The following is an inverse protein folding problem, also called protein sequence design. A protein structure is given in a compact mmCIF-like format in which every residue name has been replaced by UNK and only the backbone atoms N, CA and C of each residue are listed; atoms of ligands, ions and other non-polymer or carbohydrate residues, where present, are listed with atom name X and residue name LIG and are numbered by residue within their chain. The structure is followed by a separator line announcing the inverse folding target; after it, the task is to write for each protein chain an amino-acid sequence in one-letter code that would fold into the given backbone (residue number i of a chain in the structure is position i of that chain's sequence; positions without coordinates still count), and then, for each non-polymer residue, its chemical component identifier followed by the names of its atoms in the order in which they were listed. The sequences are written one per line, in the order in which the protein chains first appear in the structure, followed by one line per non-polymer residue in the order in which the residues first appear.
data_IF_532652425337
#
_entry.id   IF_532652425337
#
_cell.length_a   1.000
_cell.length_b   1.000
_cell.length_c   1.000
_cell.angle_alpha   90.00
_cell.angle_beta   90.00
_cell.angle_gamma   90.00
#
_symmetry.space_group_name_H-M   'P 1'
#
loop_
_entity.id
_entity.type
_entity.pdbx_description
1 polymer ?
#
# COMPACT_ATOMS: atom_id res chain seq x y z
N UNK A 1 -10.81 31.24 4.20
CA UNK A 1 -10.00 30.52 5.37
C UNK A 1 -8.81 29.49 5.51
N UNK A 2 -7.88 29.69 6.13
CA UNK A 2 -6.51 29.11 6.73
C UNK A 2 -7.38 27.16 6.38
N UNK A 3 -6.68 26.49 5.90
CA UNK A 3 -6.68 24.84 6.12
C UNK A 3 -7.06 24.57 7.22
N UNK A 4 -6.34 24.99 8.21
CA UNK A 4 -6.17 24.40 9.50
C UNK A 4 -5.42 25.41 10.75
N UNK A 5 -5.44 25.31 11.98
CA UNK A 5 -4.95 26.10 12.88
C UNK A 5 -3.36 26.10 12.93
N UNK A 6 -2.88 25.30 12.46
CA UNK A 6 -1.32 25.00 11.59
C UNK A 6 -0.82 25.93 11.05
N UNK A 7 -1.40 26.10 10.14
CA UNK A 7 -1.63 26.90 8.52
C UNK A 7 -1.88 28.26 8.96
N UNK A 8 -2.64 28.48 10.19
CA UNK A 8 -2.92 29.81 10.22
C UNK A 8 -2.08 30.11 11.52
N UNK A 9 -1.37 29.63 12.61
CA UNK A 9 -0.56 29.70 13.46
C UNK A 9 0.84 30.42 12.77
N UNK A 10 1.09 29.13 12.11
CA UNK A 10 2.37 29.22 11.36
C UNK A 10 2.42 31.01 10.48
N UNK A 11 0.95 31.18 9.71
CA UNK A 11 1.76 32.33 9.03
C UNK A 11 1.67 33.52 9.75
N UNK A 12 0.52 33.68 10.95
CA UNK A 12 0.35 34.85 11.86
C UNK A 12 1.94 35.09 12.77
N UNK A 13 2.33 33.74 13.03
CA UNK A 13 3.74 33.80 13.81
C UNK A 13 5.11 34.42 12.60
N UNK A 14 4.84 34.73 11.34
CA UNK A 14 5.38 35.61 10.94
C UNK A 14 5.46 37.34 11.52
N UNK A 15 4.46 38.21 11.97
CA UNK A 15 4.75 39.30 12.57
C UNK A 15 5.32 39.25 13.95
N UNK A 16 4.94 40.55 14.63
CA UNK A 16 5.85 40.50 16.17
C UNK A 16 7.10 39.50 16.73
N UNK A 17 8.00 39.31 15.86
CA UNK A 17 9.25 39.06 16.29
C UNK A 17 9.82 39.86 16.74
N UNK A 18 9.98 41.32 16.10
CA UNK A 18 10.69 42.18 17.17
C UNK A 18 10.05 42.51 18.54
N UNK A 19 9.75 41.49 19.53
CA UNK A 19 8.26 42.49 20.54
C UNK A 19 7.13 43.01 20.52
N UNK A 20 6.91 44.11 19.34
CA UNK A 20 5.83 44.98 19.02
C UNK A 20 4.55 44.67 18.69
N UNK A 21 3.97 45.27 19.40
CA UNK A 21 2.28 44.97 18.86
C UNK A 21 1.88 44.62 17.57
N UNK A 22 1.64 43.33 17.07
CA UNK A 22 1.47 43.29 15.93
C UNK A 22 0.33 42.85 16.01
N UNK A 23 -0.82 43.17 14.51
CA UNK A 23 -2.71 42.80 14.28
C UNK A 23 -2.65 42.13 12.76
N UNK A 24 -3.27 41.10 13.46
CA UNK A 24 -3.82 40.20 12.16
C UNK A 24 -5.45 39.84 12.01
N UNK A 25 -5.79 40.27 10.64
CA UNK A 25 -7.39 40.31 9.93
C UNK A 25 -7.68 38.91 9.06
N UNK A 26 -8.52 38.22 9.53
CA UNK A 26 -9.02 37.07 8.84
C UNK A 26 -10.58 37.42 8.37
N UNK A 27 -10.40 37.31 6.82
CA UNK A 27 -11.36 37.73 6.31
C UNK A 27 -12.19 36.25 5.92
N UNK A 28 -13.42 36.01 6.03
CA UNK A 28 -14.37 34.94 5.98
C UNK A 28 -15.07 35.11 5.02
N UNK A 29 -15.21 34.11 4.08
CA UNK A 29 -16.32 34.51 2.97
C UNK A 29 -17.99 34.29 3.72
N UNK A 30 -18.74 35.35 3.77
CA UNK A 30 -20.09 35.28 4.40
C UNK A 30 -20.99 34.26 4.00
N UNK A 31 -20.99 33.78 3.21
CA UNK A 31 -22.03 32.66 2.63
C UNK A 31 -21.21 31.05 3.15
N UNK A 32 -19.91 30.99 3.00
CA UNK A 32 -19.45 29.93 3.68
C UNK A 32 -18.53 29.66 2.48
N UNK A 33 -18.44 29.84 1.42
CA UNK A 33 -17.86 29.96 0.15
C UNK A 33 -16.67 28.82 0.12
N UNK A 34 -15.72 29.83 0.99
CA UNK A 34 -14.58 29.05 1.65
C UNK A 34 -14.19 27.44 2.11
N UNK A 35 -15.48 27.43 3.01
CA UNK A 35 -14.94 26.38 3.95
C UNK A 35 -15.80 24.89 2.66
N UNK A 36 -16.81 25.25 1.87
CA UNK A 36 -17.25 24.38 0.68
C UNK A 36 -16.20 24.39 -0.09
N UNK A 37 -15.55 25.30 -0.71
CA UNK A 37 -13.83 24.86 -1.51
C UNK A 37 -13.01 23.61 -0.60
N UNK A 38 -12.47 24.32 0.47
CA UNK A 38 -11.66 23.55 1.13
C UNK A 38 -12.29 22.18 1.44
N UNK A 39 -13.57 21.93 1.64
CA UNK A 39 -14.20 20.38 1.94
C UNK A 39 -14.27 19.84 0.57
N UNK A 40 -14.87 20.44 -0.39
CA UNK A 40 -14.10 19.76 -1.95
C UNK A 40 -12.37 19.42 -2.12
N UNK A 41 -11.74 20.03 -1.42
CA UNK A 41 -10.63 18.76 -1.37
C UNK A 41 -10.29 18.01 -0.99
N UNK A 42 -10.91 17.53 0.57
CA UNK A 42 -10.94 17.02 1.38
C UNK A 42 -11.34 15.60 0.35
N UNK A 43 -12.57 15.78 0.04
CA UNK A 43 -13.37 14.55 -0.81
C UNK A 43 -12.61 14.23 -2.13
N UNK A 44 -11.72 15.01 -2.59
CA UNK A 44 -10.89 14.78 -3.65
C UNK A 44 -10.38 12.99 -3.76
N UNK A 45 -9.56 13.21 -2.57
CA UNK A 45 -8.90 11.96 -2.13
C UNK A 45 -9.18 10.73 -1.45
N UNK A 46 -10.75 10.72 -1.45
CA UNK A 46 -11.60 9.52 -1.02
C UNK A 46 -11.75 8.61 -1.94
N UNK A 47 -11.90 7.37 -1.70
CA UNK A 47 -11.96 6.28 -2.45
C UNK A 47 -12.80 5.01 -2.22
N UNK A 48 -13.75 4.67 -3.22
CA UNK A 48 -14.67 3.86 -3.04
C UNK A 48 -14.20 2.39 -2.59
N UNK A 49 -14.96 1.59 -1.44
CA UNK A 49 -15.02 0.14 -1.09
C UNK A 49 -14.05 -1.03 -2.60
N UNK A 50 -15.09 -0.50 -3.27
CA UNK A 50 -14.69 -1.42 -4.77
C UNK A 50 -13.57 -0.66 -5.69
N UNK A 51 -13.30 0.37 -5.35
CA UNK A 51 -12.13 0.26 -6.25
C UNK A 51 -11.12 -0.20 -5.09
N UNK A 52 -10.97 -0.44 -3.96
CA UNK A 52 -9.70 -0.49 -2.96
C UNK A 52 -9.73 -1.78 -2.82
N UNK A 53 -10.88 -2.88 -2.66
CA UNK A 53 -10.80 -3.86 -4.09
C UNK A 53 -10.07 -4.36 -4.67
N UNK A 54 -10.50 -3.64 -6.23
CA UNK A 54 -9.88 -3.66 -7.20
C UNK A 54 -8.57 -2.93 -7.08
N UNK A 55 -7.90 -2.76 -6.37
CA UNK A 55 -6.26 -2.36 -6.00
C UNK A 55 -5.98 -3.50 -5.33
N UNK A 56 -6.49 -4.22 -4.13
CA UNK A 56 -5.83 -5.38 -3.17
C UNK A 56 -5.89 -6.68 -4.33
N UNK A 57 -6.92 -6.35 -5.29
CA UNK A 57 -6.64 -7.51 -6.03
C UNK A 57 -5.50 -7.65 -7.26
N UNK A 58 -5.31 -6.65 -7.53
CA UNK A 58 -3.99 -6.23 -8.54
C UNK A 58 -2.82 -6.10 -7.60
N UNK A 59 -2.90 -5.97 -6.39
CA UNK A 59 -1.36 -5.62 -5.26
C UNK A 59 -0.88 -7.72 -4.70
N UNK A 60 -1.86 -8.63 -4.90
CA UNK A 60 -2.19 -9.63 -4.28
C UNK A 60 -2.53 -10.48 -5.60
N UNK A 61 -1.91 -10.99 -6.33
CA UNK A 61 -2.31 -11.74 -7.80
C UNK A 61 -2.01 -13.08 -6.78
N UNK A 62 -2.80 -14.27 -6.85
CA UNK A 62 -2.22 -15.72 -6.58
C UNK A 62 -1.27 -16.23 -6.49
N UNK A 63 -0.49 -16.70 -6.04
CA UNK A 63 1.13 -17.83 -6.67
C UNK A 63 0.79 -19.49 -6.61
N UNK A 64 1.84 -19.66 -6.77
CA UNK A 64 1.90 -21.59 -6.51
C UNK A 64 2.93 -21.78 -5.48
N UNK A 65 2.85 -21.20 -4.99
CA UNK A 65 3.86 -21.81 -3.39
C UNK A 65 3.20 -22.42 -2.85
N UNK A 66 2.10 -23.00 -2.48
CA UNK A 66 1.33 -23.46 -1.29
C UNK A 66 1.38 -24.76 -2.63
N UNK A 67 0.88 -24.73 -3.82
CA UNK A 67 1.00 -25.81 -4.70
C UNK A 67 2.64 -26.50 -5.05
N UNK A 68 3.73 -26.16 -5.13
CA UNK A 68 5.08 -26.20 -5.09
C UNK A 68 5.45 -26.90 -4.22
N UNK A 69 5.41 -26.28 -2.73
CA UNK A 69 5.23 -26.70 -1.25
C UNK A 69 5.13 -27.93 -1.42
N UNK A 70 3.33 -28.48 -1.77
CA UNK A 70 2.34 -29.04 -1.64
C UNK A 70 3.27 -30.73 -2.24
N UNK A 71 3.57 -30.34 -3.41
CA UNK A 71 4.42 -30.75 -4.43
C UNK A 71 5.73 -31.88 -3.78
N UNK A 72 6.16 -30.65 -3.29
CA UNK A 72 7.96 -31.09 -2.92
C UNK A 72 7.67 -31.92 -1.48
N UNK A 73 6.72 -31.97 -0.56
CA UNK A 73 6.44 -32.55 0.76
C UNK A 73 6.16 -33.77 0.09
N UNK A 74 5.31 -34.08 -0.79
CA UNK A 74 4.45 -35.32 -1.42
C UNK A 74 5.89 -36.35 -2.13
N UNK A 75 6.64 -35.53 -2.36
CA UNK A 75 7.83 -35.64 -3.06
C UNK A 75 8.83 -36.37 -2.52
N UNK A 76 9.12 -35.53 -1.12
CA UNK A 76 10.17 -36.06 0.02
C UNK A 76 9.22 -36.72 0.29
N UNK A 77 7.77 -37.25 1.02
CA UNK A 77 7.43 -38.96 1.20
C UNK A 77 7.89 -40.04 0.54
N UNK A 78 7.39 -39.71 -1.06
CA UNK A 78 7.58 -40.73 -1.65
C UNK A 78 9.17 -41.04 -1.76
N UNK A 79 10.15 -40.25 -1.24
CA UNK A 79 11.39 -40.46 -1.11
C UNK A 79 11.71 -41.31 -0.02
N UNK A 80 10.83 -41.07 1.29
CA UNK A 80 11.13 -41.47 3.24
C UNK A 80 10.86 -42.88 2.77
N UNK A 81 9.58 -43.13 1.92
CA UNK A 81 8.88 -44.23 2.21
C UNK A 81 9.62 -45.00 1.20
N UNK A 82 10.33 -44.90 0.32
CA UNK A 82 11.17 -45.50 -0.66
C UNK A 82 12.57 -46.37 0.13
N UNK A 83 13.13 -45.02 0.71
CA UNK A 83 14.30 -45.33 1.56
C UNK A 83 14.15 -46.78 2.52
N UNK A 84 12.65 -46.17 3.23
CA UNK A 84 12.22 -47.78 4.26
C UNK A 84 12.15 -48.96 3.75
N UNK A 85 11.52 -48.50 2.37
CA UNK A 85 11.29 -49.56 1.83
C UNK A 85 12.58 -50.90 1.35
N UNK A 86 13.64 -49.78 0.92
CA UNK A 86 14.62 -50.27 0.76
C UNK A 86 15.42 -50.61 1.73
N UNK A 87 15.42 -50.17 3.05
CA UNK A 87 16.20 -50.48 4.35
C UNK A 87 14.95 -52.02 4.87
N UNK A 88 13.79 -51.65 4.13
CA UNK A 88 13.13 -53.26 4.86
C UNK A 88 13.85 -54.90 4.23
N UNK A 89 13.45 -54.21 2.52
CA UNK A 89 14.43 -55.58 1.92
C UNK A 89 15.87 -55.84 2.05
N UNK A 90 16.10 -55.18 2.37
CA UNK A 90 17.66 -55.34 2.75
C UNK A 90 17.67 -56.38 4.47
N UNK A 91 17.25 -55.81 5.06
CA UNK A 91 16.90 -57.02 6.69
C UNK A 91 15.69 -58.15 5.99
N UNK A 92 14.98 -58.37 5.68
CA UNK A 92 14.51 -59.45 4.91
C UNK A 92 15.69 -60.53 4.12
N UNK A 93 16.69 -59.72 3.56
CA UNK A 93 17.27 -60.83 2.37
C UNK A 93 18.26 -61.57 3.48
N UNK A 94 18.98 -60.55 4.72
CA UNK A 94 20.03 -61.06 5.79
C UNK A 94 19.49 -62.21 7.04
N UNK A 95 18.43 -62.06 6.76
CA UNK A 95 17.61 -63.23 7.93
C UNK A 95 17.72 -64.16 6.98
N UNK A 96 17.53 -64.99 5.79
CA UNK A 96 17.82 -65.79 5.32
C UNK A 96 18.88 -66.56 5.75
N UNK A 97 20.24 -66.35 6.06
CA UNK A 97 21.46 -67.00 5.93
C UNK A 97 21.78 -67.64 7.22
N UNK A 98 21.43 -67.39 8.02
CA UNK A 98 22.54 -67.78 9.41
C UNK A 98 21.91 -69.03 9.88
N UNK A 99 21.81 -69.86 8.63
CA UNK A 99 21.77 -71.47 9.63
C UNK A 99 22.78 -72.32 8.83
N UNK A 100 24.12 -72.20 8.93
CA UNK A 100 25.17 -73.16 9.42
C UNK A 100 26.43 -72.84 9.79
N UNK A 101 26.94 -72.57 11.15
CA UNK A 101 28.01 -73.66 11.43
C UNK A 101 28.03 -73.22 12.93
N UNK A 102 27.86 -74.00 13.87
CA UNK A 102 28.32 -74.42 15.54
C UNK A 102 29.77 -75.30 15.30
N UNK A 103 30.73 -74.87 15.74
CA UNK A 103 31.51 -75.43 16.70
C UNK A 103 32.46 -75.32 16.67
N UNK A 104 32.85 -74.72 18.43
CA UNK A 104 34.50 -75.07 19.21
C UNK A 104 35.95 -74.23 18.83
N UNK A 105 36.53 -73.76 19.72
CA UNK A 105 36.81 -73.60 21.16
C UNK A 105 37.56 -72.55 21.62
N UNK A 106 37.73 -71.57 22.57
CA UNK A 106 38.77 -71.12 23.55
C UNK A 106 39.86 -71.04 23.59
N UNK A 107 39.93 -69.57 24.04
CA UNK A 107 40.11 -68.86 25.27
C UNK A 107 40.62 -67.45 25.43
N UNK A 108 40.79 -67.01 26.33
CA UNK A 108 41.43 -65.79 27.25
C UNK A 108 42.46 -66.03 27.57
N UNK A 109 42.96 -64.86 28.13
CA UNK A 109 43.08 -63.15 28.90
C UNK A 109 43.47 -62.30 28.71
N UNK A 110 43.06 -61.06 29.63
CA UNK A 110 44.12 -59.82 30.29
C UNK A 110 45.38 -59.57 30.12
N UNK A 111 45.94 -58.88 30.73
CA UNK A 111 45.80 -57.05 31.40
C UNK A 111 46.58 -56.30 31.41
N UNK A 112 46.40 -54.53 31.57
CA UNK A 112 47.28 -54.01 32.26
C UNK A 112 47.57 -52.30 31.97
N UNK A 113 47.35 -51.39 33.01
CA UNK A 113 47.78 -50.41 32.75
C UNK A 113 48.70 -50.46 34.43
N UNK A 114 48.83 -48.78 34.52
CA UNK A 114 49.29 -46.91 34.27
C UNK A 114 50.57 -46.29 34.41
N UNK A 115 50.30 -45.38 33.93
CA UNK A 115 51.23 -44.05 34.37
C UNK A 115 52.84 -43.32 35.62
N UNK A 116 53.69 -42.69 34.79
CA UNK A 116 53.28 -41.53 36.15
C UNK A 116 53.40 -40.20 35.52
N UNK A 117 53.17 -38.85 36.38
CA UNK A 117 53.38 -37.28 36.32
C UNK A 117 54.22 -36.79 36.69
N UNK A 118 54.82 -35.74 36.67
CA UNK A 118 55.17 -34.50 37.83
C UNK A 118 55.59 -33.30 37.65
N UNK A 119 55.27 -32.58 36.99
CA UNK A 119 56.04 -31.01 37.58
C UNK A 119 57.86 -30.61 37.33
N UNK A 120 58.14 -29.12 37.50
CA UNK A 120 57.13 -27.79 37.80
C UNK A 120 58.48 -26.49 37.59
N UNK A 121 57.88 -25.60 37.62
CA UNK A 121 58.20 -24.15 38.23
C UNK A 121 58.73 -23.04 37.43
N UNK A 122 57.88 -21.89 37.86
CA UNK A 122 57.88 -20.49 37.65
C UNK A 122 58.67 -19.62 38.50
N UNK A 123 58.69 -18.16 38.16
CA UNK A 123 58.64 -17.06 37.24
C UNK A 123 59.45 -16.19 37.13
N UNK A 124 59.57 -14.39 37.03
CA UNK A 124 58.45 -13.53 36.70
C UNK A 124 59.05 -13.02 36.01
N UNK A 125 58.04 -11.23 35.86
CA UNK A 125 58.32 -9.81 35.85
C UNK A 125 57.44 -8.98 34.90
N UNK A 126 57.01 -8.27 35.15
CA UNK A 126 55.88 -6.94 34.77
C UNK A 126 56.43 -6.26 33.47
N UNK A 127 55.48 -5.60 32.69
CA UNK A 127 55.01 -4.12 32.90
C UNK A 127 54.08 -4.00 32.34
N UNK A 128 53.31 -2.67 32.90
CA UNK A 128 51.88 -2.31 32.89
C UNK A 128 51.38 -1.37 31.39
N UNK A 129 50.88 -1.21 30.81
CA UNK A 129 49.06 -0.85 31.03
C UNK A 129 48.23 -1.19 30.10
N UNK A 130 47.11 -0.92 30.17
CA UNK A 130 45.98 -0.39 31.09
C UNK A 130 44.58 -0.85 30.75
N UNK A 131 43.35 -0.15 31.22
CA UNK A 131 41.85 -0.25 31.37
C UNK A 131 40.84 0.40 30.73
N UNK A 132 39.75 0.60 30.56
CA UNK A 132 38.41 -0.22 30.73
C UNK A 132 37.76 -0.52 30.19
N UNK A 133 37.04 -1.73 30.72
CA UNK A 133 35.54 -2.26 29.92
C UNK A 133 34.56 -1.22 30.41
N UNK A 134 33.05 -1.76 29.07
CA UNK A 134 32.09 -1.55 29.98
C UNK A 134 31.47 -3.15 29.42
N UNK A 135 30.23 -3.65 30.16
CA UNK A 135 30.22 -4.22 30.64
C UNK A 135 28.37 -4.88 30.48
N UNK A 136 28.42 -5.42 28.94
CA UNK A 136 26.71 -5.89 29.06
C UNK A 136 25.61 -6.19 30.14
N UNK A 137 24.69 -6.20 30.09
CA UNK A 137 23.97 -6.89 30.96
C UNK A 137 22.32 -6.59 30.09
N UNK A 138 22.06 -7.76 29.84
CA UNK A 138 20.59 -8.78 29.80
C UNK A 138 19.36 -8.32 30.71
N UNK A 139 18.55 -7.41 30.46
CA UNK A 139 17.18 -7.61 31.64
C UNK A 139 16.08 -8.50 30.89
N UNK A 140 15.19 -9.07 32.01
CA UNK A 140 14.44 -9.73 31.82
C UNK A 140 13.02 -9.04 32.33
N UNK A 141 12.38 -8.85 31.71
CA UNK A 141 10.48 -8.50 32.07
C UNK A 141 10.01 -9.70 33.67
N UNK A 142 9.99 -9.34 34.37
CA UNK A 142 9.03 -9.98 35.35
C UNK A 142 7.83 -9.88 35.40
N UNK A 143 7.04 -10.47 35.04
CA UNK A 143 5.43 -10.87 35.43
C UNK A 143 5.25 -10.11 36.80
N UNK A 144 4.16 -9.09 36.47
CA UNK A 144 3.77 -8.35 37.62
C UNK A 144 2.00 -8.62 37.44
N UNK A 145 1.26 -9.22 38.39
CA UNK A 145 -0.11 -9.55 38.03
C UNK A 145 -1.12 -8.55 39.41
N UNK A 146 -2.56 -8.21 38.72
CA UNK A 146 -3.13 -7.70 39.45
C UNK A 146 -3.13 -6.11 39.26
N UNK A 147 -4.94 -5.37 39.19
CA UNK A 147 -5.25 -4.14 38.67
C UNK A 147 -6.04 -3.79 38.13
N UNK A 148 -7.34 -4.01 38.39
CA UNK A 148 -8.59 -4.36 38.05
C UNK A 148 -8.59 -2.70 37.89
N UNK A 149 -8.91 -2.09 36.31
CA UNK A 149 -9.73 -0.82 36.30
C UNK A 149 -11.15 -1.60 34.77
N UNK A 150 -12.03 -1.21 35.15
CA UNK A 150 -12.76 -0.92 34.15
C UNK A 150 -13.10 -0.15 33.40
N UNK A 151 -12.18 -0.18 32.06
CA UNK A 151 -11.91 0.81 30.97
C UNK A 151 -13.06 -0.11 29.50
N UNK A 152 -14.37 0.36 29.00
CA UNK A 152 -15.04 -0.02 27.86
C UNK A 152 -14.46 -0.12 26.77
N UNK A 153 -14.46 -1.64 26.08
CA UNK A 153 -13.31 -1.84 24.99
C UNK A 153 -13.68 -1.18 23.93
N UNK A 154 -13.19 -0.08 23.03
CA UNK A 154 -13.45 -0.11 21.92
C UNK A 154 -13.10 -1.26 20.87
N UNK A 155 -14.55 -1.80 20.33
CA UNK A 155 -14.42 -2.82 19.34
C UNK A 155 -13.20 -2.72 18.51
N UNK A 156 -11.70 -2.40 18.45
CA UNK A 156 -11.10 -2.31 17.68
C UNK A 156 -10.74 -4.37 17.00
N UNK A 157 -11.78 -3.96 16.10
CA UNK A 157 -11.24 -5.84 15.93
C UNK A 157 -9.73 -6.18 15.17
N UNK A 158 -9.03 -6.93 16.33
CA UNK A 158 -8.16 -7.12 16.36
C UNK A 158 -7.78 -9.04 15.16
N UNK A 159 -7.85 -8.71 14.28
CA UNK A 159 -7.89 -9.90 12.66
C UNK A 159 -6.58 -10.30 13.17
N UNK A 160 -6.68 -11.62 13.74
CA UNK A 160 -5.71 -12.97 13.97
C UNK A 160 -4.97 -13.12 12.49
N UNK A 161 -3.29 -12.30 12.15
CA UNK A 161 -3.10 -12.68 10.93
C UNK A 161 -2.22 -14.22 11.39
N UNK A 162 -2.15 -15.01 10.19
CA UNK A 162 -0.67 -16.16 10.28
C UNK A 162 0.73 -15.60 10.23
N UNK A 163 1.35 -16.63 11.59
CA UNK A 163 2.32 -15.69 11.86
C UNK A 163 3.73 -16.56 10.94
N UNK A 164 3.10 -17.16 10.23
CA UNK A 164 4.11 -18.15 9.35
C UNK A 164 3.34 -17.86 8.13
N UNK A 165 3.98 -18.40 7.50
CA UNK A 165 3.56 -18.23 5.44
C UNK A 165 4.68 -18.94 4.31
N UNK A 166 3.89 -19.64 3.71
CA UNK A 166 4.53 -20.48 3.05
C UNK A 166 4.92 -19.58 1.55
N UNK A 167 4.40 -18.78 1.18
CA UNK A 167 5.15 -17.65 0.43
C UNK A 167 6.36 -16.72 1.55
N UNK A 168 7.20 -16.55 0.61
CA UNK A 168 7.98 -15.34 0.93
C UNK A 168 7.64 -14.13 0.65
N UNK A 169 7.96 -13.68 -0.62
CA UNK A 169 7.17 -12.87 -1.42
C UNK A 169 7.20 -12.80 -2.49
N UNK A 170 6.96 -11.98 -3.85
CA UNK A 170 7.21 -11.66 -5.50
C UNK A 170 7.44 -10.36 -5.54
N UNK A 171 8.42 -10.27 -6.48
CA UNK A 171 8.49 -9.44 -7.26
C UNK A 171 7.32 -8.69 -7.81
N UNK A 172 6.58 -7.85 -7.60
CA UNK A 172 5.40 -7.73 -8.46
C UNK A 172 5.70 -5.84 -9.42
N UNK A 173 5.00 -5.66 -10.10
CA UNK A 173 4.95 -4.12 -11.04
C UNK A 173 3.13 -4.05 -11.50
N UNK A 174 2.99 -2.59 -11.30
CA UNK A 174 1.58 -2.45 -11.57
C UNK A 174 1.66 -1.10 -12.48
N UNK A 175 1.15 -1.05 -13.88
CA UNK A 175 1.79 -0.02 -14.87
C UNK A 175 0.41 1.20 -14.13
N UNK A 176 1.50 2.29 -13.63
CA UNK A 176 0.95 3.68 -13.11
C UNK A 176 -0.47 4.36 -14.29
N UNK A 177 -0.13 4.26 -15.66
CA UNK A 177 -1.21 5.35 -15.90
C UNK A 177 -2.47 4.10 -16.59
N UNK A 178 -1.91 3.27 -16.73
CA UNK A 178 -3.25 1.81 -16.48
C UNK A 178 -4.13 1.98 -15.60
N UNK A 179 -3.38 2.01 -14.17
CA UNK A 179 -4.09 1.43 -12.93
C UNK A 179 -4.75 3.14 -12.32
N UNK A 180 -4.63 4.05 -12.51
CA UNK A 180 -4.90 5.08 -12.23
C UNK A 180 -6.24 5.20 -13.32
N UNK A 181 -6.40 5.01 -14.70
CA UNK A 181 -7.21 5.06 -15.86
C UNK A 181 -8.23 3.87 -15.47
N UNK A 182 -7.99 2.59 -14.47
CA UNK A 182 -9.13 1.34 -14.59
C UNK A 182 -10.09 1.58 -13.44
N UNK A 183 -9.16 2.32 -12.62
CA UNK A 183 -9.60 3.10 -10.59
C UNK A 183 -10.08 4.14 -10.55
N UNK A 184 -9.94 5.09 -11.61
CA UNK A 184 -10.16 6.17 -11.70
C UNK A 184 -9.73 6.78 -10.03
N UNK A 185 -8.15 6.70 -9.99
CA UNK A 185 -7.61 6.96 -8.06
C UNK A 185 -6.07 7.72 -9.33
N UNK A 186 -6.23 9.15 -8.36
CA UNK A 186 -4.74 9.86 -8.48
C UNK A 186 -3.71 8.62 -8.35
N UNK A 187 -2.68 8.98 -9.19
CA UNK A 187 -1.07 8.59 -8.72
C UNK A 187 -0.69 8.54 -7.00
N UNK A 188 -0.69 9.29 -6.71
CA UNK A 188 -0.73 9.79 -4.83
C UNK A 188 -1.98 9.00 -4.22
N UNK A 189 -2.85 8.54 -4.73
CA UNK A 189 -3.79 7.94 -3.93
C UNK A 189 -3.53 6.75 -4.18
N UNK A 190 -3.13 6.29 -5.36
CA UNK A 190 -2.64 4.69 -5.46
C UNK A 190 -1.28 4.46 -4.54
N UNK A 191 -0.44 5.32 -4.99
CA UNK A 191 0.95 5.49 -3.71
C UNK A 191 0.65 5.40 -1.99
N UNK A 192 -0.48 6.00 -1.92
CA UNK A 192 -0.70 6.00 -0.08
C UNK A 192 -1.73 5.05 0.03
N UNK A 193 -2.49 4.74 -0.55
CA UNK A 193 -2.69 3.01 -0.17
C UNK A 193 -1.44 2.06 0.05
N UNK A 194 -0.62 1.92 -0.82
CA UNK A 194 0.50 1.27 -0.66
C UNK A 194 1.38 1.56 0.54
N UNK A 195 1.56 2.81 0.81
CA UNK A 195 2.36 3.27 1.80
C UNK A 195 1.52 2.69 2.85
N UNK A 196 0.26 2.34 3.10
CA UNK A 196 -0.17 1.98 4.46
C UNK A 196 -0.50 0.51 4.21
N UNK A 197 0.11 -0.33 3.10
CA UNK A 197 0.50 -1.62 3.15
C UNK A 197 0.99 -2.01 3.90
N UNK A 198 2.65 -0.80 3.50
CA UNK A 198 3.93 -0.98 4.03
C UNK A 198 4.02 -0.86 5.66
N UNK A 199 3.27 0.14 5.98
CA UNK A 199 3.21 0.53 7.34
C UNK A 199 2.71 -0.51 7.79
N UNK A 200 1.78 -1.65 7.41
CA UNK A 200 0.59 -2.06 8.58
C UNK A 200 1.89 -3.28 9.28
N UNK A 201 1.56 -3.82 10.87
CA UNK A 201 2.62 -4.43 11.29
C UNK A 201 3.33 -5.89 10.64
N UNK A 202 1.69 -6.37 9.35
CA UNK A 202 2.39 -7.58 8.81
C UNK A 202 2.89 -7.04 7.23
N UNK A 203 3.53 -6.03 7.08
CA UNK A 203 4.24 -5.53 6.20
C UNK A 203 3.82 -5.86 4.77
N UNK A 204 2.52 -6.11 4.49
CA UNK A 204 2.31 -6.79 3.73
C UNK A 204 2.98 -6.40 1.66
N UNK A 205 3.43 -5.02 1.74
CA UNK A 205 3.46 -4.20 0.72
C UNK A 205 5.89 -4.26 1.24
N UNK A 206 6.13 -4.44 0.50
CA UNK A 206 7.68 -3.56 0.80
C UNK A 206 7.85 -2.75 -0.79
N UNK A 207 8.03 -1.61 -0.90
CA UNK A 207 8.00 -0.49 -1.75
C UNK A 207 9.45 -0.16 -2.21
N UNK A 208 9.51 -0.87 -3.70
CA UNK A 208 10.50 -0.31 -4.60
C UNK A 208 10.97 0.56 -5.47
N UNK A 209 11.99 0.93 -5.93
CA UNK A 209 12.01 2.17 -6.81
C UNK A 209 10.99 1.99 -8.20
N UNK A 210 10.86 2.84 -8.54
CA UNK A 210 9.15 2.76 -9.57
C UNK A 210 10.33 2.35 -10.96
N UNK A 211 9.67 1.55 -12.00
CA UNK A 211 9.96 0.89 -12.81
C UNK A 211 9.52 0.85 -14.15
N UNK A 212 10.19 0.42 -15.37
CA UNK A 212 9.37 0.35 -16.74
C UNK A 212 9.42 -1.39 -16.88
N UNK A 213 8.07 -1.59 -16.84
CA UNK A 213 7.16 -3.08 -16.32
C UNK A 213 7.49 -4.19 -17.17
N UNK A 214 7.06 -3.11 -18.58
CA UNK A 214 6.64 -4.00 -19.95
C UNK A 214 7.93 -4.28 -20.78
N UNK A 215 8.25 -5.11 -21.46
CA UNK A 215 9.75 -5.05 -22.17
C UNK A 215 9.04 -5.35 -23.55
N UNK A 216 9.21 -4.87 -24.50
CA UNK A 216 9.20 -5.03 -26.21
C UNK A 216 10.55 -5.67 -26.91
N UNK A 217 10.46 -6.81 -27.47
CA UNK A 217 10.91 -6.88 -27.94
C UNK A 217 10.88 -7.20 -29.55
N UNK A 218 11.22 -6.44 -30.35
CA UNK A 218 11.12 -6.50 -31.67
C UNK A 218 12.19 -7.10 -32.82
N UNK A 219 12.21 -7.85 -34.05
CA UNK A 219 13.04 -8.52 -34.76
C UNK A 219 13.29 -8.44 -36.29
N UNK A 220 14.29 -7.35 -36.83
CA UNK A 220 13.71 -6.46 -37.90
C UNK A 220 14.29 -7.82 -38.90
N UNK A 221 14.70 -8.84 -38.55
CA UNK A 221 14.69 -9.86 -40.05
C UNK A 221 13.61 -11.02 -39.69
N UNK A 222 12.87 -10.40 -39.18
CA UNK A 222 11.41 -11.69 -38.97
C UNK A 222 11.46 -12.47 -37.82
N UNK A 223 10.09 -13.48 -38.13
CA UNK A 223 10.39 -14.73 -36.97
C UNK A 223 11.28 -15.84 -36.87
N UNK A 224 12.38 -16.19 -38.05
CA UNK A 224 13.62 -16.99 -37.79
C UNK A 224 14.52 -16.25 -36.59
N UNK A 225 14.80 -14.72 -36.60
CA UNK A 225 15.63 -14.39 -35.77
C UNK A 225 14.88 -14.30 -34.33
N UNK A 226 13.54 -14.04 -34.04
CA UNK A 226 12.96 -14.03 -32.87
C UNK A 226 12.94 -15.51 -32.07
N UNK A 227 13.02 -16.59 -33.07
CA UNK A 227 13.33 -18.13 -32.97
C UNK A 227 14.60 -18.59 -32.39
N UNK A 228 15.48 -17.89 -33.04
CA UNK A 228 17.03 -17.55 -32.47
C UNK A 228 17.59 -17.18 -31.53
N UNK A 229 16.89 -16.49 -30.88
CA UNK A 229 17.13 -15.57 -29.83
C UNK A 229 16.62 -16.75 -28.57
N UNK A 230 15.74 -17.59 -28.46
CA UNK A 230 15.34 -18.96 -27.48
C UNK A 230 16.76 -19.33 -27.50
N UNK A 231 18.11 -19.22 -27.99
CA UNK A 231 19.03 -20.12 -27.54
C UNK A 231 20.05 -19.41 -26.86
N UNK A 232 19.83 -18.01 -27.13
CA UNK A 232 20.67 -16.82 -26.36
C UNK A 232 20.49 -16.43 -25.11
N UNK A 233 18.96 -16.21 -25.17
CA UNK A 233 18.02 -15.45 -24.04
C UNK A 233 16.88 -16.17 -23.43
N UNK A 234 17.68 -17.37 -22.03
CA UNK A 234 16.52 -18.09 -21.68
C UNK A 234 15.23 -17.13 -21.29
N UNK A 235 15.04 -15.91 -20.74
CA UNK A 235 13.36 -14.83 -20.92
C UNK A 235 12.77 -14.86 -21.75
N UNK A 236 13.65 -14.67 -23.01
CA UNK A 236 12.87 -14.73 -24.62
C UNK A 236 12.07 -16.00 -24.71
N UNK A 237 12.96 -17.65 -23.65
CA UNK A 237 12.78 -19.00 -24.51
C UNK A 237 11.63 -18.92 -23.60
N UNK A 238 10.97 -18.63 -22.43
CA UNK A 238 10.22 -18.81 -21.30
C UNK A 238 9.17 -18.06 -21.90
N UNK A 239 8.95 -17.07 -21.99
CA UNK A 239 7.76 -16.25 -22.75
C UNK A 239 7.30 -16.80 -24.04
N UNK A 240 7.71 -17.26 -24.83
CA UNK A 240 7.73 -17.72 -26.36
C UNK A 240 7.30 -18.94 -25.89
N UNK A 241 7.61 -20.33 -24.72
CA UNK A 241 6.83 -21.04 -24.27
C UNK A 241 5.69 -20.85 -23.44
N UNK A 242 5.49 -20.02 -22.64
CA UNK A 242 4.67 -19.57 -21.68
C UNK A 242 3.20 -19.47 -23.36
N UNK A 243 3.24 -18.60 -24.41
CA UNK A 243 2.41 -18.20 -25.28
C UNK A 243 1.63 -19.11 -25.72
N UNK A 244 3.00 -19.71 -26.32
CA UNK A 244 2.43 -21.61 -26.91
C UNK A 244 2.06 -22.42 -25.60
N UNK A 245 1.81 -22.44 -24.71
CA UNK A 245 0.80 -22.90 -24.00
C UNK A 245 -0.26 -22.36 -23.45
N UNK A 246 -0.53 -21.09 -23.74
CA UNK A 246 -1.57 -20.66 -23.82
C UNK A 246 -2.08 -20.33 -25.45
N UNK A 247 -1.81 -21.75 -26.53
CA UNK A 247 -2.22 -21.51 -27.62
C UNK A 247 -1.77 -20.79 -28.79
N UNK A 248 -1.18 -19.74 -28.53
CA UNK A 248 -0.64 -18.78 -29.50
C UNK A 248 0.60 -19.54 -30.54
N UNK A 249 0.30 -19.32 -31.82
CA UNK A 249 1.00 -19.64 -32.76
C UNK A 249 2.24 -18.86 -32.83
N UNK A 250 3.37 -18.80 -32.09
CA UNK A 250 4.22 -18.27 -31.77
C UNK A 250 5.95 -18.46 -33.12
N UNK A 251 5.27 -19.23 -33.79
CA UNK A 251 6.20 -19.54 -35.00
C UNK A 251 6.51 -18.56 -35.97
N UNK A 252 4.98 -17.30 -36.28
CA UNK A 252 4.55 -16.44 -36.85
C UNK A 252 5.04 -14.94 -36.92
N UNK A 253 5.75 -14.81 -35.38
CA UNK A 253 5.76 -13.52 -34.32
C UNK A 253 7.31 -13.16 -34.70
N UNK A 254 7.11 -11.84 -35.08
CA UNK A 254 8.43 -10.97 -35.38
C UNK A 254 8.59 -10.19 -34.05
N UNK A 255 7.75 -10.32 -33.35
CA UNK A 255 7.63 -9.18 -32.01
C UNK A 255 7.18 -9.87 -31.05
N UNK A 256 7.55 -9.71 -29.53
CA UNK A 256 6.82 -10.08 -28.41
C UNK A 256 6.71 -9.04 -27.38
N UNK A 257 5.88 -8.90 -26.49
CA UNK A 257 5.64 -7.93 -24.99
C UNK A 257 4.93 -8.79 -24.33
N UNK A 258 5.93 -8.63 -22.68
CA UNK A 258 5.93 -8.85 -21.92
C UNK A 258 5.99 -8.33 -20.77
N UNK A 259 5.57 -8.73 -19.63
CA UNK A 259 5.91 -8.37 -17.78
C UNK A 259 7.77 -8.63 -17.67
N UNK A 260 8.58 -7.83 -17.67
CA UNK A 260 9.82 -8.18 -17.14
C UNK A 260 9.96 -8.20 -15.90
N UNK A 261 9.26 -8.26 -15.15
CA UNK A 261 9.08 -7.66 -13.65
C UNK A 261 8.42 -9.66 -13.21
N UNK A 262 7.38 -9.84 -13.67
CA UNK A 262 6.66 -11.15 -13.13
C UNK A 262 7.75 -12.06 -14.23
N UNK A 263 8.41 -12.11 -15.45
CA UNK A 263 8.95 -12.81 -15.47
C UNK A 263 10.55 -13.04 -14.86
N UNK A 264 11.03 -12.20 -14.23
CA UNK A 264 12.08 -12.28 -13.56
C UNK A 264 12.13 -12.77 -12.02
N UNK A 265 10.55 -12.37 -11.40
CA UNK A 265 10.18 -13.10 -10.29
C UNK A 265 10.14 -14.67 -10.55
N UNK A 266 9.47 -15.24 -11.65
CA UNK A 266 9.29 -16.67 -11.83
C UNK A 266 10.37 -16.90 -12.21
N UNK A 267 11.59 -16.75 -12.78
CA UNK A 267 12.26 -17.12 -12.90
C UNK A 267 13.49 -17.03 -11.94
N UNK A 268 13.21 -16.45 -10.46
CA UNK A 268 14.36 -16.34 -9.76
C UNK A 268 15.33 -15.40 -10.37
N UNK A 269 15.32 -14.63 -11.08
CA UNK A 269 16.47 -13.52 -11.45
C UNK A 269 16.28 -12.37 -11.02
N UNK A 270 17.43 -11.73 -10.68
CA UNK A 270 17.57 -10.28 -10.11
C UNK A 270 16.82 -8.99 -11.29
N UNK A 271 15.83 -8.27 -11.72
CA UNK A 271 15.40 -7.91 -12.36
C UNK A 271 16.32 -6.86 -12.89
N UNK A 272 17.18 -6.37 -12.76
CA UNK A 272 18.06 -5.91 -13.44
C UNK A 272 19.47 -6.48 -13.81
N UNK A 273 19.50 -8.00 -14.15
CA UNK A 273 20.47 -8.67 -14.64
C UNK A 273 19.48 -9.08 -16.01
N UNK A 274 18.20 -9.42 -15.65
CA UNK A 274 17.63 -9.64 -16.85
C UNK A 274 17.47 -8.35 -17.84
N UNK A 275 17.23 -7.27 -17.04
CA UNK A 275 16.95 -6.10 -17.94
C UNK A 275 18.37 -5.92 -19.10
N UNK A 276 19.57 -5.66 -18.41
CA UNK A 276 20.77 -5.81 -19.15
C UNK A 276 21.15 -7.08 -19.87
N UNK A 277 20.22 -8.03 -19.57
CA UNK A 277 20.62 -8.94 -20.52
C UNK A 277 20.03 -9.16 -22.03
N UNK A 278 18.64 -8.14 -21.73
CA UNK A 278 17.79 -7.90 -22.76
C UNK A 278 18.07 -7.17 -23.35
N UNK A 279 19.07 -5.78 -23.06
CA UNK A 279 19.72 -4.77 -23.88
C UNK A 279 20.67 -5.17 -24.38
N UNK A 280 20.95 -6.15 -24.14
CA UNK A 280 22.40 -6.57 -24.63
C UNK A 280 22.26 -7.08 -26.17
N UNK A 281 21.13 -7.80 -25.98
CA UNK A 281 20.50 -8.72 -27.54
C UNK A 281 20.11 -7.45 -28.79
N UNK A 282 20.35 -6.32 -28.77
CA UNK A 282 20.61 -5.51 -29.73
C UNK A 282 21.94 -4.97 -30.54
N UNK A 283 22.76 -6.07 -30.14
CA UNK A 283 24.04 -5.90 -30.25
C UNK A 283 24.48 -7.22 -30.58
N UNK A 284 25.41 -7.25 -31.99
CA UNK A 284 26.08 -9.10 -32.32
C UNK A 284 27.23 -9.01 -31.38
N UNK A 285 27.74 -10.42 -31.09
CA UNK A 285 29.07 -11.13 -30.74
C UNK A 285 30.00 -10.41 -31.68
N UNK A 286 29.75 -9.98 -32.69
CA UNK A 286 31.13 -9.63 -34.02
C UNK A 286 31.52 -7.88 -33.81
N UNK A 287 30.59 -7.27 -33.22
CA UNK A 287 30.20 -6.20 -33.10
C UNK A 287 29.15 -5.07 -34.16
N UNK A 288 28.63 -4.51 -33.80
CA UNK A 288 27.64 -3.78 -34.69
C UNK A 288 26.18 -4.36 -33.75
N UNK A 289 25.24 -3.36 -34.77
CA UNK A 289 23.46 -4.47 -34.14
C UNK A 289 23.33 -5.43 -34.92
N UNK A 290 22.66 -6.08 -33.93
CA UNK A 290 21.55 -7.37 -34.49
C UNK A 290 20.74 -7.56 -35.44
N UNK A 291 20.30 -6.61 -35.73
CA UNK A 291 18.53 -6.43 -36.20
C UNK A 291 17.96 -6.53 -34.94
N UNK A 292 18.11 -6.68 -33.76
CA UNK A 292 16.86 -6.98 -32.77
C UNK A 292 16.64 -5.38 -32.09
N UNK A 293 15.31 -5.00 -31.96
CA UNK A 293 15.02 -4.01 -31.35
C UNK A 293 14.66 -4.42 -29.79
N UNK A 294 14.66 -3.41 -28.65
CA UNK A 294 14.68 -3.88 -27.01
C UNK A 294 14.36 -2.28 -26.32
N UNK A 295 12.70 -2.49 -25.96
CA UNK A 295 12.13 -1.16 -25.31
C UNK A 295 11.63 -1.65 -24.25
N UNK A 296 11.44 -0.61 -23.16
CA UNK A 296 11.29 -0.87 -21.83
C UNK A 296 10.42 0.21 -21.44
N UNK A 297 8.66 -0.18 -21.46
CA UNK A 297 8.17 0.75 -21.50
C UNK A 297 6.82 0.30 -20.31
N UNK A 298 5.88 1.19 -19.97
CA UNK A 298 4.73 1.41 -18.34
C UNK A 298 5.80 1.49 -17.34
N UNK A 299 6.20 2.79 -16.99
CA UNK A 299 6.26 3.20 -15.54
C UNK A 299 5.28 2.82 -14.73
N UNK A 300 6.03 2.03 -13.39
CA UNK A 300 4.81 0.97 -12.79
C UNK A 300 5.35 1.12 -11.70
N UNK A 301 4.31 1.19 -10.10
CA UNK A 301 4.85 1.26 -9.25
C UNK A 301 5.58 -0.66 -9.30
N UNK A 302 6.82 -0.66 -8.16
CA UNK A 302 7.56 -1.51 -8.17
C UNK A 302 7.67 -1.85 -6.94
N UNK A 303 7.11 -3.21 -6.49
CA UNK A 303 7.57 -3.57 -4.84
C UNK A 303 7.16 -5.09 -5.01
N UNK A 304 7.48 -5.60 -3.21
CA UNK A 304 7.21 -7.27 -3.13
C UNK A 304 5.78 -7.04 -2.45
N UNK A 305 4.86 -8.60 -2.92
CA UNK A 305 4.35 -8.17 -2.32
C UNK A 305 4.04 -10.31 -1.73
N UNK A 306 2.91 -10.65 -0.81
CA UNK A 306 2.90 -12.14 -0.93
C UNK A 306 1.70 -12.26 -1.97
N UNK A 307 1.89 -13.94 -2.19
CA UNK A 307 0.58 -14.76 -3.22
C UNK A 307 -0.08 -15.47 -3.20
N UNK A 308 -0.13 -15.74 -1.50
CA UNK A 308 -0.84 -17.02 -0.82
C UNK A 308 -1.92 -16.72 0.48
N UNK A 309 -2.14 -15.20 0.12
CA UNK A 309 -3.87 -14.74 0.97
C UNK A 309 -4.99 -15.48 0.69
N UNK A 310 -5.84 -15.44 1.23
CA UNK A 310 -7.06 -16.36 1.10
C UNK A 310 -7.85 -15.24 1.03
N UNK A 311 -9.33 -15.94 0.33
CA UNK A 311 -10.15 -14.04 0.35
C UNK A 311 -10.83 -13.72 1.15
N UNK A 312 -10.79 -14.08 3.10
CA UNK A 312 -10.88 -13.38 4.17
C UNK A 312 -9.54 -12.81 4.12
N UNK A 313 -8.90 -12.76 4.21
CA UNK A 313 -7.29 -11.99 4.70
C UNK A 313 -7.24 -11.11 3.74
N UNK A 314 -8.01 -11.31 1.82
CA UNK A 314 -7.77 -10.08 1.38
C UNK A 314 -9.11 -8.96 1.32
N UNK A 315 -9.97 -9.79 2.31
CA UNK A 315 -11.29 -8.91 2.59
C UNK A 315 -10.71 -8.04 3.95
N UNK A 316 -10.14 -8.81 4.73
CA UNK A 316 -9.73 -7.70 5.99
C UNK A 316 -8.44 -6.60 5.61
N UNK A 317 -7.94 -6.76 4.67
CA UNK A 317 -7.09 -5.90 4.14
C UNK A 317 -7.86 -4.87 3.13
N UNK A 318 -8.65 -5.46 2.51
CA UNK A 318 -10.01 -4.48 1.51
C UNK A 318 -10.76 -3.49 3.24
N UNK A 319 -10.85 -3.98 4.23
CA UNK A 319 -11.22 -2.97 5.13
C UNK A 319 -10.49 -1.82 6.14
N UNK A 320 -9.29 -2.78 6.21
CA UNK A 320 -7.65 -1.83 6.99
C UNK A 320 -7.96 -0.77 5.92
N UNK A 321 -7.49 -0.96 4.75
CA UNK A 321 -7.28 0.22 3.69
C UNK A 321 -8.38 1.35 3.85
N UNK A 322 -9.81 0.61 3.54
CA UNK A 322 -10.97 1.98 3.50
C UNK A 322 -11.31 2.54 4.67
N UNK A 323 -10.96 1.84 5.70
CA UNK A 323 -11.37 2.39 7.16
C UNK A 323 -10.36 3.62 7.39
N UNK A 324 -8.68 3.72 6.95
CA UNK A 324 -7.76 3.51 7.11
C UNK A 324 -8.13 5.61 6.23
N UNK A 325 -8.49 5.02 4.78
CA UNK A 325 -9.26 6.37 4.32
C UNK A 325 -10.46 7.37 4.81
N UNK A 326 -11.10 6.21 4.98
CA UNK A 326 -12.66 7.35 5.95
C UNK A 326 -11.66 7.70 7.43
N UNK A 327 -11.45 7.33 8.06
CA UNK A 327 -10.73 7.77 9.10
C UNK A 327 -9.95 9.37 8.84
N UNK A 328 -9.41 9.12 7.87
CA UNK A 328 -8.31 10.30 7.37
C UNK A 328 -9.31 11.66 7.03
N UNK A 329 -10.31 11.08 6.26
CA UNK A 329 -11.74 11.90 5.69
C UNK A 329 -12.60 12.54 6.79
N UNK A 330 -13.11 11.56 7.83
CA UNK A 330 -13.15 12.33 8.89
C UNK A 330 -12.57 13.15 9.83
N UNK A 331 -11.52 13.02 10.07
CA UNK A 331 -10.51 13.67 10.50
C UNK A 331 -10.20 14.60 10.16
N UNK A 332 -9.98 15.23 8.91
CA UNK A 332 -9.81 16.10 7.96
C UNK A 332 -10.99 17.08 7.58
N UNK A 333 -12.50 16.71 7.88
CA UNK A 333 -13.53 17.25 8.02
C UNK A 333 -13.91 18.31 8.67
N UNK A 334 -13.23 17.21 10.07
CA UNK A 334 -13.51 17.74 11.51
C UNK A 334 -12.53 18.92 11.74
N UNK A 335 -11.48 18.18 11.55
CA UNK A 335 -10.31 19.61 11.39
C UNK A 335 -10.85 20.81 10.92
N UNK A 336 -11.18 21.05 9.74
CA UNK A 336 -11.32 22.28 9.21
C UNK A 336 -12.95 22.50 9.76
N UNK A 337 -13.86 21.95 9.98
CA UNK A 337 -15.15 22.45 10.51
C UNK A 337 -14.68 22.99 11.90
N UNK A 338 -14.07 22.59 12.80
CA UNK A 338 -13.76 22.66 14.30
C UNK A 338 -12.82 24.37 13.77
N UNK A 339 -12.17 24.62 12.99
CA UNK A 339 -11.18 25.40 12.06
C UNK A 339 -12.42 26.86 11.99
N UNK A 340 -13.38 26.26 11.48
CA UNK A 340 -14.48 27.52 10.70
C UNK A 340 -15.33 27.39 12.00
N UNK A 341 -15.73 26.50 12.99
CA UNK A 341 -16.47 27.06 13.95
C UNK A 341 -15.87 28.60 14.93
N UNK A 342 -14.42 27.77 15.08
CA UNK A 342 -13.99 28.77 15.91
C UNK A 342 -13.19 30.16 15.64
N UNK A 343 -12.89 30.85 13.97
CA UNK A 343 -12.90 31.34 13.39
C UNK A 343 -14.69 32.20 13.54
N UNK A 344 -15.54 31.49 12.97
CA UNK A 344 -16.79 32.31 13.21
C UNK A 344 -17.17 32.39 14.37
N UNK A 345 -16.58 31.86 15.47
CA UNK A 345 -17.78 32.67 16.60
C UNK A 345 -17.07 33.86 17.31
N UNK A 346 -15.48 34.23 16.82
CA UNK A 346 -14.95 35.38 17.22
C UNK A 346 -15.46 36.46 15.64
N UNK A 347 -15.82 36.47 15.10
CA UNK A 347 -16.23 36.80 13.85
C UNK A 347 -16.92 38.04 14.13
N UNK A 348 -16.29 39.43 13.11
CA UNK A 348 -17.18 40.31 13.15
C UNK A 348 -18.20 40.19 11.62
N UNK A 349 -19.24 40.91 11.61
CA UNK A 349 -20.21 41.11 10.45
C UNK A 349 -19.27 42.22 9.45
N UNK A 350 -18.47 42.83 9.83
CA UNK A 350 -17.90 44.21 8.92
C UNK A 350 -16.60 44.37 9.93
N UNK A 351 -15.79 44.56 9.00
CA UNK A 351 -14.51 45.19 9.55
C UNK A 351 -14.46 46.06 10.49
N UNK A 352 -14.86 47.26 9.86
CA UNK A 352 -15.43 48.85 10.43
C UNK A 352 -15.90 48.18 12.31
N UNK A 353 -16.00 46.93 12.84
CA UNK A 353 -16.41 46.59 14.03
C UNK A 353 -15.05 46.04 14.76
N UNK A 354 -13.78 46.72 13.86
CA UNK A 354 -12.68 46.47 14.97
C UNK A 354 -11.84 47.24 14.17
N UNK A 355 -11.86 48.09 13.20
CA UNK A 355 -10.40 49.10 13.00
C UNK A 355 -10.26 49.94 13.45
N UNK A 356 -10.74 50.35 14.31
CA UNK A 356 -10.38 51.21 15.17
C UNK A 356 -9.98 51.00 16.57
N UNK A 357 -11.28 49.92 17.14
CA UNK A 357 -10.78 49.54 18.35
C UNK A 357 -10.53 47.99 18.58
N UNK A 358 -9.49 47.11 18.72
CA UNK A 358 -9.49 45.66 18.81
C UNK A 358 -10.01 45.14 19.77
N UNK A 359 -11.01 44.69 19.22
CA UNK A 359 -11.73 43.70 20.64
C UNK A 359 -10.99 42.83 21.47
N UNK A 360 -10.18 43.23 22.91
CA UNK A 360 -9.32 42.49 22.98
C UNK A 360 -10.17 40.91 23.62
N UNK A 361 -10.89 41.24 24.00
CA UNK A 361 -11.66 39.93 24.56
C UNK A 361 -12.03 38.60 23.33
N UNK A 362 -12.34 39.54 22.01
CA UNK A 362 -12.40 38.29 21.07
C UNK A 362 -11.00 38.00 20.86
N UNK A 363 -10.13 38.56 20.83
CA UNK A 363 -8.62 38.42 20.31
C UNK A 363 -7.74 37.09 21.35
N UNK A 364 -8.34 37.50 23.06
CA UNK A 364 -7.77 36.43 23.84
C UNK A 364 -8.72 35.27 23.50
N UNK A 365 -10.05 35.12 22.84
CA UNK A 365 -11.03 33.90 23.43
C UNK A 365 -10.54 32.93 22.03
N UNK A 366 -10.30 33.60 20.77
CA UNK A 366 -9.37 33.08 19.70
C UNK A 366 -7.90 32.32 19.84
N UNK A 367 -7.29 33.21 21.05
CA UNK A 367 -6.19 32.51 21.26
C UNK A 367 -6.28 31.59 22.41
N UNK A 368 -7.11 31.32 22.99
CA UNK A 368 -7.26 30.42 24.10
C UNK A 368 -7.93 28.65 23.25
N UNK A 369 -8.73 29.51 22.28
CA UNK A 369 -9.30 28.31 21.36
C UNK A 369 -8.34 27.82 20.81
N UNK A 370 -7.17 28.10 20.22
CA UNK A 370 -5.92 27.97 19.41
C UNK A 370 -5.20 26.98 20.55
N UNK A 371 -4.42 27.75 21.67
CA UNK A 371 -4.40 26.92 22.72
C UNK A 371 -4.62 25.73 23.14
N UNK A 372 -6.47 25.90 23.74
CA UNK A 372 -6.84 24.49 23.77
C UNK A 372 -6.81 23.29 22.76
N UNK A 373 -6.62 23.49 21.45
CA UNK A 373 -6.79 23.11 20.71
C UNK A 373 -5.30 22.21 20.38
N UNK A 374 -4.24 23.08 20.68
CA UNK A 374 -2.81 22.09 20.48
C UNK A 374 -2.54 21.83 22.05
N UNK A 375 -3.04 21.68 22.89
CA UNK A 375 -2.51 20.94 24.44
C UNK A 375 -4.01 19.71 24.12
N UNK A 376 -4.76 19.40 23.51
CA UNK A 376 -5.80 18.31 23.52
C UNK A 376 -4.85 17.38 22.90
N UNK A 377 -4.21 17.70 21.76
CA UNK A 377 -3.49 17.17 20.66
C UNK A 377 -2.26 16.64 21.27
N UNK A 378 -1.51 16.89 22.23
CA UNK A 378 -0.80 16.40 22.89
C UNK A 378 -0.82 15.10 23.91
N UNK A 379 -2.17 15.55 24.43
CA UNK A 379 -2.65 14.80 25.28
C UNK A 379 -3.41 13.30 24.68
N UNK A 380 -3.97 13.53 23.82
CA UNK A 380 -4.74 12.52 23.43
C UNK A 380 -4.39 11.99 21.89
N UNK A 381 -4.15 10.12 22.07
CA UNK A 381 -3.79 9.33 20.52
C UNK A 381 -4.63 9.01 20.09
N UNK A 382 -6.02 8.97 19.92
CA UNK A 382 -7.65 8.45 20.03
C UNK A 382 -8.46 9.39 20.23
N UNK A 383 -9.61 8.97 18.90
CA UNK A 383 -10.91 9.32 19.07
C UNK A 383 -11.91 10.60 19.27
N UNK A 384 -11.56 11.44 18.22
CA UNK A 384 -11.90 12.61 18.22
C UNK A 384 -13.75 12.57 18.35
N UNK A 385 -14.62 12.83 18.55
CA UNK A 385 -16.49 12.28 18.50
C UNK A 385 -16.56 13.04 17.06
N UNK A 386 -17.59 12.68 16.76
CA UNK A 386 -18.05 13.48 15.29
C UNK A 386 -18.72 15.18 15.40
N UNK A 387 -18.23 15.96 15.51
CA UNK A 387 -19.56 17.48 15.40
C UNK A 387 -20.09 17.22 14.56
N UNK A 388 -21.36 17.26 15.40
CA UNK A 388 -22.91 17.15 13.82
C UNK A 388 -22.87 18.85 12.92
N UNK A 389 -22.27 18.26 11.70
CA UNK A 389 -22.44 19.39 10.60
C UNK A 389 -23.86 20.20 10.37
N UNK A 390 -24.95 19.90 10.83
CA UNK A 390 -26.41 20.25 10.31
C UNK A 390 -26.54 21.98 10.79
N UNK A 391 -25.43 22.05 12.06
CA UNK A 391 -25.45 23.60 11.87
C UNK A 391 -25.25 24.62 11.14
N UNK A 392 -24.17 24.27 10.12
CA UNK A 392 -23.65 24.98 8.85
C UNK A 392 -24.58 25.14 7.59
N UNK A 393 -25.38 24.27 7.15
CA UNK A 393 -26.13 23.72 5.99
C UNK A 393 -27.30 24.72 5.82
N UNK A 394 -27.20 25.84 5.57
CA UNK A 394 -28.19 26.88 5.05
C UNK A 394 -29.47 26.11 4.03
N UNK A 395 -29.12 25.57 3.84
CA UNK A 395 -29.87 24.67 2.76
C UNK A 395 -30.57 23.37 3.27
N UNK A 396 -31.48 22.99 3.59
CA UNK A 396 -32.07 21.30 3.88
C UNK A 396 -31.56 20.65 2.94
N UNK A 397 -31.09 20.11 2.47
CA UNK A 397 -30.71 18.86 0.83
C UNK A 397 -32.04 18.51 0.54
N UNK A 398 -33.23 17.97 1.55
CA UNK A 398 -35.04 17.33 1.45
C UNK A 398 -35.61 18.63 0.11
N UNK A 399 -34.92 19.74 0.58
CA UNK A 399 -35.62 20.97 -0.55
C UNK A 399 -35.53 21.09 -2.22
N UNK A 400 -33.73 20.70 -1.85
CA UNK A 400 -33.19 20.72 -3.24
C UNK A 400 -33.25 19.19 -4.18
N UNK A 401 -33.28 18.39 -3.35
CA UNK A 401 -33.19 16.62 -3.45
C UNK A 401 -34.16 16.29 -5.37
N UNK A 402 -35.01 16.98 -5.58
CA UNK A 402 -36.06 16.95 -7.11
C UNK A 402 -35.03 17.67 -7.72
N UNK A 403 -34.47 18.80 -7.64
CA UNK A 403 -33.47 19.92 -8.77
C UNK A 403 -32.35 18.88 -8.98
N UNK A 404 -31.52 18.47 -7.55
CA UNK A 404 -30.74 18.01 -7.89
C UNK A 404 -30.87 16.09 -8.64
N UNK A 405 -31.56 15.82 -8.49
CA UNK A 405 -31.91 14.80 -9.13
C UNK A 405 -32.28 14.74 -10.43
N UNK A 406 -33.00 16.08 -11.13
CA UNK A 406 -33.27 16.61 -12.26
C UNK A 406 -32.04 16.55 -13.09
N UNK A 407 -30.92 17.41 -12.25
CA UNK A 407 -29.79 17.44 -12.69
C UNK A 407 -28.80 16.38 -12.98
N UNK A 408 -28.80 15.58 -12.51
CA UNK A 408 -28.08 14.40 -12.66
C UNK A 408 -28.96 13.51 -14.06
N UNK A 409 -30.17 13.65 -14.10
CA UNK A 409 -30.72 12.53 -15.23
C UNK A 409 -30.35 13.72 -16.43
N UNK A 410 -30.20 15.04 -16.44
CA UNK A 410 -30.10 16.14 -17.23
C UNK A 410 -28.41 15.58 -17.87
N UNK A 411 -27.31 15.15 -16.80
CA UNK A 411 -26.43 14.87 -17.38
C UNK A 411 -25.86 14.10 -17.67
N UNK A 412 -26.61 13.02 -17.50
CA UNK A 412 -26.54 11.53 -17.79
C UNK A 412 -26.93 11.49 -19.73
N UNK A 413 -28.39 12.15 -19.46
CA UNK A 413 -28.92 12.19 -21.18
C UNK A 413 -27.80 12.93 -21.82
N UNK A 414 -27.68 14.24 -21.61
CA UNK A 414 -26.42 14.26 -21.85
C UNK A 414 -25.01 14.05 -22.17
N UNK A 415 -24.62 12.61 -21.86
CA UNK A 415 -23.65 12.22 -22.14
C UNK A 415 -24.07 10.35 -22.12
N UNK A 416 -24.69 10.14 -22.64
CA UNK A 416 -25.40 8.37 -23.01
C UNK A 416 -24.21 7.19 -23.59
N UNK A 417 -23.17 7.91 -24.40
CA UNK A 417 -22.22 6.92 -24.45
C UNK A 417 -20.93 7.08 -23.48
N UNK A 418 -20.96 8.07 -22.58
CA UNK A 418 -20.07 7.84 -21.43
C UNK A 418 -20.30 6.83 -20.01
N UNK A 419 -19.54 6.22 -19.47
CA UNK A 419 -20.31 5.28 -18.01
C UNK A 419 -19.35 6.00 -16.65
N UNK A 420 -20.53 6.21 -15.82
CA UNK A 420 -20.29 7.06 -14.82
C UNK A 420 -20.79 6.62 -13.75
N UNK A 421 -19.94 6.73 -12.40
CA UNK A 421 -20.61 5.69 -11.15
C UNK A 421 -20.77 6.93 -10.47
N UNK A 422 -21.18 6.64 -9.48
CA UNK A 422 -22.16 7.70 -8.25
C UNK A 422 -21.20 8.38 -7.89
N UNK A 423 -19.99 8.41 -7.48
CA UNK A 423 -18.80 8.69 -7.52
C UNK A 423 -18.65 10.29 -8.32
N UNK A 424 -18.29 9.41 -9.61
CA UNK A 424 -17.87 10.21 -10.81
C UNK A 424 -18.92 11.49 -11.06
N UNK A 425 -20.68 11.48 -10.85
CA UNK A 425 -21.42 12.38 -10.75
C UNK A 425 -21.22 13.05 -9.61
N UNK A 426 -20.98 12.76 -8.74
CA UNK A 426 -20.70 13.63 -7.46
C UNK A 426 -19.54 14.55 -7.61
N UNK A 427 -18.33 13.74 -7.78
CA UNK A 427 -17.18 14.56 -8.68
C UNK A 427 -17.78 15.90 -9.07
N UNK A 428 -17.98 15.23 -10.15
CA UNK A 428 -18.69 16.75 -11.18
C UNK A 428 -19.42 17.74 -10.44
N UNK A 429 -20.16 17.46 -9.64
CA UNK A 429 -21.74 17.93 -9.03
C UNK A 429 -20.55 19.55 -7.81
N UNK A 430 -19.41 18.74 -7.21
CA UNK A 430 -18.46 19.43 -6.26
C UNK A 430 -17.49 20.17 -7.76
N UNK A 431 -16.94 20.14 -8.75
CA UNK A 431 -16.26 20.00 -9.13
C UNK A 431 -14.72 19.86 -8.43
N UNK A 432 -14.77 18.38 -8.37
CA UNK A 432 -13.55 17.55 -8.39
C UNK A 432 -13.19 17.08 -9.33
N UNK A 433 -12.16 17.18 -10.07
CA UNK A 433 -11.07 16.30 -11.24
C UNK A 433 -10.93 15.29 -10.84
N UNK A 434 -10.98 13.70 -11.58
CA UNK A 434 -10.34 12.90 -11.88
C UNK A 434 -9.68 12.29 -12.74
N UNK A 435 -9.01 11.19 -12.86
CA UNK A 435 -8.55 10.90 -14.26
C UNK A 435 -9.15 10.84 -15.32
N UNK A 436 -10.48 9.72 -15.44
CA UNK A 436 -11.23 9.55 -16.37
C UNK A 436 -12.19 10.89 -16.83
N UNK A 437 -11.88 11.62 -15.80
CA UNK A 437 -12.93 12.52 -15.49
C UNK A 437 -12.43 14.02 -15.34
N UNK A 438 -11.47 14.58 -16.35
CA UNK A 438 -10.41 15.49 -16.18
C UNK A 438 -10.99 16.97 -15.85
N UNK A 439 -10.44 17.92 -15.08
CA UNK A 439 -11.18 19.32 -14.97
C UNK A 439 -10.81 20.08 -15.95
N UNK A 440 -10.02 19.84 -16.89
CA UNK A 440 -9.78 21.09 -18.36
C UNK A 440 -11.30 20.62 -19.46
N UNK A 441 -11.30 19.47 -18.96
CA UNK A 441 -12.98 19.00 -19.93
C UNK A 441 -14.17 19.51 -19.48
N UNK A 442 -14.13 18.67 -18.27
CA UNK A 442 -15.45 18.91 -17.69
C UNK A 442 -15.84 19.78 -16.81
N UNK A 443 -14.69 20.95 -16.30
CA UNK A 443 -15.53 22.13 -16.15
C UNK A 443 -15.67 22.93 -16.52
N UNK A 444 -15.64 23.30 -18.02
CA UNK A 444 -16.17 24.06 -18.94
C UNK A 444 -17.60 23.74 -19.14
N UNK A 445 -18.23 22.42 -18.19
CA UNK A 445 -20.01 22.90 -18.65
C UNK A 445 -20.02 23.32 -17.22
N UNK A 446 -20.23 24.54 -17.36
CA UNK A 446 -20.27 24.86 -15.20
C UNK A 446 -22.28 24.79 -15.40
N UNK A 447 -23.18 24.05 -16.27
CA UNK A 447 -24.36 23.45 -15.97
C UNK A 447 -24.52 22.69 -14.67
N UNK A 448 -23.32 21.89 -14.26
CA UNK A 448 -22.94 20.93 -13.50
C UNK A 448 -21.76 20.84 -12.45
N UNK A 449 -21.03 22.02 -13.22
CA UNK A 449 -19.59 22.02 -12.30
C UNK A 449 -19.50 22.66 -11.39
N UNK A 450 -19.18 22.17 -9.92
CA UNK A 450 -19.33 23.11 -8.55
C UNK A 450 -20.53 23.72 -8.70
N UNK A 451 -22.02 23.16 -9.05
CA UNK A 451 -23.49 23.48 -8.86
C UNK A 451 -24.14 23.20 -7.76
N UNK A 452 -23.19 21.90 -6.78
CA UNK A 452 -24.15 21.60 -5.26
C UNK A 452 -22.97 21.13 -4.80
N UNK A 453 -21.46 22.54 -4.58
CA UNK A 453 -20.47 22.24 -3.98
C UNK A 453 -20.46 22.22 -2.38
N UNK A 454 -21.90 23.16 -2.13
CA UNK A 454 -22.29 23.29 -1.19
C UNK A 454 -22.68 22.30 0.11
N UNK A 455 -23.52 21.30 -0.63
CA UNK A 455 -24.21 20.24 -0.32
C UNK A 455 -22.87 19.06 0.46
N UNK A 456 -23.78 17.65 1.12
CA UNK A 456 -23.00 16.75 1.39
C UNK A 456 -22.05 15.90 0.44
N UNK A 457 -21.11 15.44 0.39
CA UNK A 457 -20.23 14.69 -0.89
C UNK A 457 -21.22 13.00 -0.51
N UNK A 458 -21.39 12.66 0.67
CA UNK A 458 -21.88 11.13 0.22
C UNK A 458 -23.06 11.12 0.35
N UNK A 459 -23.76 12.16 0.74
CA UNK A 459 -25.37 12.15 -0.01
C UNK A 459 -25.15 12.27 -1.37
N UNK A 460 -24.61 12.95 -2.25
CA UNK A 460 -24.68 13.18 -3.28
C UNK A 460 -24.28 11.90 -4.35
N UNK A 461 -23.38 11.17 -3.48
CA UNK A 461 -23.12 9.79 -4.49
C UNK A 461 -24.49 9.11 -4.20
N UNK A 462 -24.91 9.15 -3.15
CA UNK A 462 -26.06 8.16 -2.97
C UNK A 462 -27.29 8.51 -3.79
N UNK A 463 -27.65 10.16 -4.42
CA UNK A 463 -28.49 10.39 -5.17
C UNK A 463 -28.03 10.10 -6.45
N UNK A 464 -26.53 10.15 -7.14
CA UNK A 464 -26.37 9.92 -7.82
C UNK A 464 -26.50 8.35 -8.60
N UNK A 465 -26.29 7.39 -7.33
CA UNK A 465 -25.98 6.31 -7.49
C UNK A 465 -27.73 5.40 -7.99
N UNK A 466 -28.17 6.46 -7.09
CA UNK A 466 -29.73 5.76 -7.10
C UNK A 466 -30.85 6.12 -8.68
N UNK A 467 -30.20 7.38 -9.52
CA UNK A 467 -30.51 7.85 -10.58
C UNK A 467 -29.50 6.79 -11.81
N UNK A 468 -28.62 6.33 -11.58
CA UNK A 468 -27.96 6.23 -12.41
C UNK A 468 -28.55 4.11 -12.43
N UNK A 469 -29.17 3.87 -11.23
CA UNK A 469 -29.61 2.83 -11.16
C UNK A 469 -31.45 2.41 -11.65
N UNK A 470 -31.46 3.87 -11.53
CA UNK A 470 -33.13 4.03 -12.22
C UNK A 470 -32.85 4.51 -13.91
N UNK A 471 -31.93 4.64 -14.45
CA UNK A 471 -31.63 4.89 -15.58
C UNK A 471 -31.06 3.82 -16.69
N UNK A 472 -30.73 2.76 -16.24
CA UNK A 472 -30.56 1.76 -16.61
C UNK A 472 -31.64 0.96 -16.58
#
# INVERSE_FOLDING_TARGET
MPKSFESYVQEIGRAGRDGEPAHCHLFLDPDGGDLHELRRHIYADTVDYYTVKRLVQKVFPPCKCKQIHQKQQFLNEDIEDSELLEMMEVCEQESGIIQQNVTLSKNDPKSHEPQPEVESKNPPVEVTESEPEVRDKSFQPQEAAGGDDDTEKEETVTFEWPKERICHTHERAIPVQQTVETLDITEEGVETLLCYLELHPQRFVELLHPTMSQCKIGCYNGPRQLQKLTKLCPPVAVVLARMRMAGQRVETLDQVEFDVVELADTMGWQLPLVKRGLRQLQWSSVGGRSGVMVEFSAPSFYFRSYGDLSDEEMDQVCHFLHNRVQSQESTQLYQLTSCFKAFKSVAHQRVTSCVDDLNESRSLQLKSLLFEYFEKRRDQHNTLEPLEIEELDKYKLLDWEGQIRADIRSFLANRSDEKFSGRAVARILHGIGSPCFPAITYGKDRRYWRKYIQFDFNHLIRLATQEIIRFK
#
